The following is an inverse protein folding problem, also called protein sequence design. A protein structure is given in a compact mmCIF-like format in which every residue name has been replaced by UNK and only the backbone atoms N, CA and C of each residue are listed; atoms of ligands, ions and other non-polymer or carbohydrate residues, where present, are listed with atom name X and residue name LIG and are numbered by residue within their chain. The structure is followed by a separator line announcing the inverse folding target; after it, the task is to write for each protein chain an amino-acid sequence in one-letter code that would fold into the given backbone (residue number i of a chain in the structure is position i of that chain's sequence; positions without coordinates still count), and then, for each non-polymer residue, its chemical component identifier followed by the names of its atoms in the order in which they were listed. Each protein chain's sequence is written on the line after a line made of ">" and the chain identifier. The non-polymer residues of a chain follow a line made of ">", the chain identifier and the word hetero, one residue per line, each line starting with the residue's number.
data_IF_422109172876
#
_entry.id   IF_422109172876
#
_cell.length_a   1.000
_cell.length_b   1.000
_cell.length_c   1.000
_cell.angle_alpha   90.00
_cell.angle_beta   90.00
_cell.angle_gamma   90.00
#
_symmetry.space_group_name_H-M   'P 1'
#
loop_
_entity.id
_entity.type
_entity.pdbx_description
1 polymer ?
#
# COMPACT_ATOMS: atom_id res chain seq x y z
N UNK A 1 43.52 18.74 14.86
CA UNK A 1 43.21 18.90 17.07
C UNK A 1 43.47 19.68 17.58
N UNK A 2 45.04 19.75 17.97
CA UNK A 2 46.36 20.46 18.43
C UNK A 2 45.36 22.00 18.85
N UNK A 3 45.79 22.33 17.42
CA UNK A 3 45.41 23.71 16.89
C UNK A 3 44.36 24.64 17.00
N UNK A 4 43.20 23.47 16.85
CA UNK A 4 41.57 24.30 17.24
C UNK A 4 41.94 24.09 18.67
N UNK A 5 42.03 23.49 19.67
CA UNK A 5 41.96 23.27 20.82
C UNK A 5 42.63 24.34 21.34
N UNK A 6 44.05 24.55 20.85
CA UNK A 6 45.16 26.25 21.17
C UNK A 6 44.33 27.09 21.07
N UNK A 7 43.37 27.44 19.63
CA UNK A 7 42.68 28.36 19.76
C UNK A 7 41.46 28.98 20.68
N UNK A 8 41.19 28.21 21.11
CA UNK A 8 40.01 28.21 22.23
C UNK A 8 40.76 28.55 23.38
N UNK A 9 42.02 28.01 23.74
CA UNK A 9 42.12 27.78 25.05
C UNK A 9 43.33 29.79 25.05
N UNK A 10 43.99 30.00 23.81
CA UNK A 10 44.89 30.95 24.21
C UNK A 10 44.01 32.37 23.95
N UNK A 11 42.72 32.33 23.32
CA UNK A 11 41.89 33.92 23.02
C UNK A 11 41.00 33.55 25.18
N UNK A 12 41.60 34.63 26.04
CA UNK A 12 40.80 34.87 27.36
C UNK A 12 39.25 35.95 27.05
N UNK A 13 38.40 35.65 27.11
CA UNK A 13 36.73 36.19 26.77
C UNK A 13 37.13 37.13 28.08
N UNK A 14 37.00 38.66 27.76
CA UNK A 14 36.96 39.91 28.98
C UNK A 14 35.82 40.01 29.40
N UNK A 15 35.58 40.03 31.28
CA UNK A 15 34.39 40.05 31.81
C UNK A 15 32.89 40.56 31.31
N UNK A 16 33.34 41.44 30.36
CA UNK A 16 31.75 42.37 29.08
C UNK A 16 31.72 40.77 28.51
N UNK A 17 32.68 39.81 27.97
CA UNK A 17 32.37 38.58 26.95
C UNK A 17 31.69 37.83 27.71
N UNK A 18 32.01 37.82 28.75
CA UNK A 18 31.42 36.77 29.51
C UNK A 18 29.78 37.01 29.94
N UNK A 19 29.43 38.05 30.12
CA UNK A 19 28.08 38.37 30.01
C UNK A 19 27.16 38.10 28.90
N UNK A 20 27.63 39.01 27.37
CA UNK A 20 27.79 38.62 26.34
C UNK A 20 27.04 37.43 26.15
N UNK A 21 27.81 36.27 26.24
CA UNK A 21 28.03 35.04 25.99
C UNK A 21 27.31 34.14 27.15
N UNK A 22 27.07 34.65 28.32
CA UNK A 22 25.67 34.04 28.75
C UNK A 22 23.95 34.46 28.23
N UNK A 23 24.32 35.68 27.99
CA UNK A 23 22.69 36.00 27.15
C UNK A 23 22.73 35.63 25.60
N UNK A 24 23.62 35.14 25.38
CA UNK A 24 23.94 34.37 23.91
C UNK A 24 23.38 32.95 24.44
N UNK A 25 24.09 32.21 25.42
CA UNK A 25 23.30 31.03 26.14
C UNK A 25 21.64 30.83 26.47
N UNK A 26 21.26 31.47 26.31
CA UNK A 26 19.93 31.80 26.48
C UNK A 26 19.30 31.61 25.05
N UNK A 27 19.84 31.80 23.88
CA UNK A 27 19.11 31.43 22.80
C UNK A 27 19.39 30.08 22.35
N UNK A 28 20.71 29.54 23.26
CA UNK A 28 20.88 27.77 22.82
C UNK A 28 19.86 27.52 23.82
N UNK A 29 19.42 27.62 25.11
CA UNK A 29 18.64 26.75 25.99
C UNK A 29 17.07 27.33 25.13
N UNK A 30 17.09 28.01 24.25
CA UNK A 30 15.42 27.67 23.54
C UNK A 30 15.39 26.50 23.00
N UNK A 31 16.41 25.70 22.25
CA UNK A 31 16.68 24.73 21.01
C UNK A 31 16.62 23.68 22.09
N UNK A 32 17.67 23.79 23.29
CA UNK A 32 17.73 22.74 24.24
C UNK A 32 16.10 22.30 24.33
N UNK A 33 15.35 23.23 24.66
CA UNK A 33 14.38 23.35 25.24
C UNK A 33 12.95 22.47 24.80
N UNK A 34 13.14 23.01 23.73
CA UNK A 34 12.40 22.23 22.74
C UNK A 34 12.94 21.02 21.91
N UNK A 35 13.86 21.13 21.75
CA UNK A 35 14.58 19.69 21.28
C UNK A 35 13.97 18.73 22.77
N UNK A 36 14.23 18.86 24.01
CA UNK A 36 13.96 17.29 24.82
C UNK A 36 12.50 17.37 25.06
N UNK A 37 12.02 18.66 25.48
CA UNK A 37 10.03 18.05 24.73
C UNK A 37 9.86 17.97 23.97
N UNK A 38 9.93 18.14 22.71
CA UNK A 38 9.06 17.61 21.45
C UNK A 38 9.64 16.46 21.09
N UNK A 39 10.68 16.25 20.96
CA UNK A 39 11.56 14.97 20.47
C UNK A 39 11.68 13.87 21.35
N UNK A 40 12.03 14.16 22.37
CA UNK A 40 12.59 13.10 23.49
C UNK A 40 11.20 12.97 24.54
N UNK A 41 9.90 13.85 24.23
CA UNK A 41 8.68 13.63 25.07
C UNK A 41 9.32 13.98 26.83
N UNK A 42 10.17 14.35 26.80
CA UNK A 42 10.33 14.97 28.55
C UNK A 42 9.90 15.84 28.96
N UNK A 43 9.17 15.51 30.58
CA UNK A 43 8.38 16.73 31.18
C UNK A 43 9.24 17.57 32.17
N UNK A 44 9.72 18.73 32.13
CA UNK A 44 10.42 18.97 32.75
C UNK A 44 10.23 21.04 32.36
N UNK A 45 10.30 21.73 33.57
CA UNK A 45 9.91 23.58 33.51
C UNK A 45 10.87 24.19 32.63
N UNK A 46 10.00 24.92 32.16
CA UNK A 46 10.53 25.46 30.76
C UNK A 46 12.17 26.64 30.87
N UNK A 47 11.93 27.00 31.65
CA UNK A 47 12.68 28.06 32.44
C UNK A 47 14.48 27.25 33.30
N UNK A 48 14.58 25.80 33.04
CA UNK A 48 15.59 25.06 33.35
C UNK A 48 16.90 25.26 32.66
N UNK A 49 16.93 25.48 31.31
CA UNK A 49 17.87 25.44 30.04
C UNK A 49 18.45 26.99 30.02
N UNK A 50 17.35 27.98 30.56
CA UNK A 50 17.46 29.37 30.65
C UNK A 50 18.55 29.57 32.12
N UNK A 51 18.67 29.11 32.86
CA UNK A 51 19.44 28.91 34.32
C UNK A 51 20.50 28.42 34.08
N UNK A 52 20.46 27.02 33.63
CA UNK A 52 21.28 25.85 33.62
C UNK A 52 22.27 26.41 32.38
N UNK A 53 22.42 26.66 31.49
CA UNK A 53 23.15 26.82 29.95
C UNK A 53 24.09 28.41 30.65
N UNK A 54 23.26 29.87 30.57
CA UNK A 54 24.36 30.44 31.31
C UNK A 54 24.81 30.48 32.64
N UNK A 55 24.44 29.57 33.79
CA UNK A 55 25.44 29.19 34.93
C UNK A 55 26.23 28.42 34.35
N UNK A 56 26.47 27.23 33.38
CA UNK A 56 27.95 26.77 32.96
C UNK A 56 28.82 27.82 32.63
N UNK A 57 28.08 28.92 31.80
CA UNK A 57 28.98 29.82 30.92
C UNK A 57 30.05 30.50 32.02
N UNK A 58 29.06 30.97 33.20
CA UNK A 58 29.14 31.60 34.40
C UNK A 58 30.81 30.59 35.42
N UNK A 59 30.50 29.91 35.38
CA UNK A 59 31.01 28.60 36.25
C UNK A 59 32.44 28.23 35.23
N UNK A 60 32.23 28.21 33.99
CA UNK A 60 33.73 28.26 32.93
C UNK A 60 34.24 29.55 33.72
N UNK A 61 33.68 30.94 33.80
CA UNK A 61 34.51 31.85 33.61
C UNK A 61 35.68 32.47 34.81
N UNK A 62 34.58 31.46 35.99
CA UNK A 62 35.10 31.70 37.49
C UNK A 62 36.30 30.66 37.79
N UNK A 63 35.96 29.71 36.35
CA UNK A 63 37.80 28.43 36.46
C UNK A 63 38.50 29.11 35.54
N UNK A 64 38.69 29.55 34.68
CA UNK A 64 39.40 29.69 33.36
C UNK A 64 38.68 31.08 32.59
N UNK A 65 38.84 31.99 32.40
CA UNK A 65 38.30 32.72 31.19
C UNK A 65 38.81 32.27 29.99
N UNK A 66 39.73 31.43 29.26
CA UNK A 66 39.91 30.68 28.08
C UNK A 66 38.79 29.75 28.62
N UNK A 67 38.16 28.93 29.14
CA UNK A 67 37.58 27.50 29.00
C UNK A 67 36.01 28.03 28.26
N UNK A 68 35.69 29.82 28.70
CA UNK A 68 34.22 30.14 28.69
C UNK A 68 34.17 30.13 27.18
N UNK A 69 34.75 30.36 25.93
CA UNK A 69 34.44 29.79 24.36
C UNK A 69 34.38 28.53 24.18
N UNK A 70 35.11 27.83 24.78
CA UNK A 70 34.68 26.15 24.47
C UNK A 70 33.93 25.87 25.16
N UNK A 71 33.22 26.14 26.21
CA UNK A 71 32.01 25.45 27.05
C UNK A 71 30.55 26.15 25.99
N UNK A 72 30.66 27.57 25.59
CA UNK A 72 29.92 27.85 24.66
C UNK A 72 29.67 27.49 23.14
N UNK A 73 31.26 26.75 22.83
CA UNK A 73 30.90 26.00 21.71
C UNK A 73 30.31 25.07 21.75
N UNK A 74 30.58 24.00 22.74
CA UNK A 74 29.96 22.65 23.39
C UNK A 74 28.39 22.86 23.81
N UNK A 75 28.13 23.93 23.75
CA UNK A 75 26.87 23.75 23.83
C UNK A 75 25.79 24.10 23.00
N UNK A 76 26.46 24.71 21.82
CA UNK A 76 26.26 24.72 20.55
C UNK A 76 26.22 23.36 20.01
N UNK A 77 27.19 23.20 20.19
CA UNK A 77 27.42 21.41 19.07
C UNK A 77 26.25 20.61 19.52
N UNK A 78 26.07 20.80 21.04
CA UNK A 78 25.10 20.33 22.12
C UNK A 78 23.73 19.60 20.94
N UNK A 79 23.31 20.85 20.85
CA UNK A 79 22.08 21.18 19.81
C UNK A 79 21.87 20.50 18.96
N UNK A 80 22.61 20.48 18.21
CA UNK A 80 22.84 19.33 16.67
C UNK A 80 22.82 18.26 17.26
N UNK A 81 23.45 17.46 17.85
CA UNK A 81 23.51 16.17 18.16
C UNK A 81 22.22 16.05 18.99
N UNK A 82 21.60 16.52 19.97
CA UNK A 82 20.46 16.43 20.35
C UNK A 82 19.48 16.38 19.24
N UNK A 83 19.14 17.47 18.38
CA UNK A 83 18.50 16.99 17.29
C UNK A 83 18.14 15.46 16.38
N UNK A 84 19.63 15.76 16.09
CA UNK A 84 19.80 14.72 15.28
C UNK A 84 18.90 13.10 15.95
N UNK A 85 19.94 12.61 17.12
CA UNK A 85 19.91 11.81 17.94
C UNK A 85 17.84 11.40 18.52
N UNK A 86 17.45 13.36 18.83
CA UNK A 86 15.91 13.30 19.07
C UNK A 86 15.30 12.74 17.68
N UNK A 87 15.77 13.08 16.21
CA UNK A 87 14.62 12.85 15.00
C UNK A 87 14.79 11.45 15.25
N UNK A 88 15.82 10.67 15.70
CA UNK A 88 15.98 8.73 15.14
C UNK A 88 14.87 8.44 16.50
N UNK A 89 15.25 9.10 17.36
CA UNK A 89 14.48 8.72 18.70
C UNK A 89 12.71 8.67 18.28
N UNK A 90 12.61 10.01 17.97
CA UNK A 90 10.82 9.93 17.76
C UNK A 90 10.41 9.36 16.50
N UNK A 91 11.05 9.47 15.51
CA UNK A 91 11.11 7.97 14.43
C UNK A 91 10.81 6.49 14.66
N UNK A 92 11.34 5.97 15.42
CA UNK A 92 11.45 4.52 16.48
C UNK A 92 10.34 4.64 17.29
N UNK A 93 10.03 5.29 17.80
CA UNK A 93 8.67 5.47 19.07
C UNK A 93 7.55 5.54 17.84
N UNK A 94 7.77 6.59 16.72
CA UNK A 94 6.03 7.00 16.12
C UNK A 94 6.16 5.17 15.56
N UNK A 95 7.25 4.50 14.64
CA UNK A 95 7.44 3.51 14.01
C UNK A 95 6.31 2.19 15.15
N UNK A 96 6.69 2.56 16.35
CA UNK A 96 6.48 1.19 17.36
C UNK A 96 5.28 1.56 18.07
N UNK A 97 4.62 2.93 17.77
CA UNK A 97 3.13 2.85 18.09
C UNK A 97 2.13 2.91 17.21
N UNK A 98 2.83 3.00 15.66
CA UNK A 98 1.91 2.45 14.53
C UNK A 98 1.82 1.18 14.61
N UNK A 99 2.93 0.13 15.19
CA UNK A 99 2.72 -1.46 14.98
C UNK A 99 1.82 -2.06 16.34
N UNK A 100 2.04 -1.13 17.36
CA UNK A 100 1.24 -1.62 18.43
C UNK A 100 -0.36 -1.44 18.14
N UNK A 101 -0.70 0.01 17.12
CA UNK A 101 -2.09 0.01 17.27
C UNK A 101 -2.07 -0.62 16.27
N UNK A 102 -1.50 -1.23 15.28
CA UNK A 102 -1.69 -2.49 13.63
C UNK A 102 -2.35 -3.45 14.60
N UNK A 103 -1.76 -3.80 15.49
CA UNK A 103 -1.62 -5.19 17.06
C UNK A 103 -2.84 -5.28 17.13
N UNK A 104 -3.47 -4.17 17.64
CA UNK A 104 -4.65 -4.03 18.70
C UNK A 104 -5.60 -3.97 17.85
N UNK A 105 -6.16 -3.20 16.44
CA UNK A 105 -6.88 -3.50 15.28
C UNK A 105 -6.78 -4.88 14.78
N UNK A 106 -5.81 -5.81 14.81
CA UNK A 106 -5.77 -6.94 14.33
C UNK A 106 -6.35 -7.96 15.45
N UNK A 107 -6.26 -7.38 16.53
CA UNK A 107 -7.15 -7.76 17.46
C UNK A 107 -8.62 -8.21 17.98
N UNK A 108 -8.53 -6.77 18.41
CA UNK A 108 -10.45 -6.09 17.54
C UNK A 108 -11.05 -7.10 16.93
N UNK A 109 -10.19 -7.07 15.74
CA UNK A 109 -10.87 -7.34 14.31
C UNK A 109 -10.70 -8.56 13.92
N UNK A 110 -10.21 -10.19 14.62
CA UNK A 110 -9.17 -10.92 14.05
C UNK A 110 -8.98 -11.24 12.56
N UNK A 111 -7.82 -9.86 12.60
CA UNK A 111 -7.22 -9.88 11.21
C UNK A 111 -5.97 -10.92 11.27
N UNK A 112 -6.02 -11.77 10.70
CA UNK A 112 -4.72 -13.00 9.93
C UNK A 112 -3.65 -12.11 9.98
N UNK A 113 -2.25 -12.50 10.37
CA UNK A 113 -1.20 -11.10 10.04
C UNK A 113 -0.92 -11.87 8.35
N UNK A 114 -0.58 -10.62 7.43
CA UNK A 114 0.19 -10.51 6.23
C UNK A 114 1.36 -11.65 6.02
N UNK A 115 0.72 -12.84 4.85
CA UNK A 115 2.17 -13.91 5.33
C UNK A 115 3.67 -13.51 4.85
N UNK A 116 4.40 -13.68 5.26
CA UNK A 116 5.79 -13.69 5.74
C UNK A 116 6.41 -12.94 4.13
N UNK A 117 6.06 -14.23 3.53
CA UNK A 117 6.62 -14.81 1.98
C UNK A 117 6.00 -13.83 1.18
N UNK A 118 4.68 -12.92 1.11
CA UNK A 118 4.53 -11.73 0.62
C UNK A 118 5.41 -10.55 0.67
N UNK A 119 6.22 -10.15 1.97
CA UNK A 119 7.27 -9.39 2.10
C UNK A 119 8.97 -9.97 1.12
N UNK A 120 8.82 -10.95 1.27
CA UNK A 120 10.19 -11.65 0.75
C UNK A 120 9.72 -11.47 -0.61
N UNK A 121 8.86 -11.88 -1.40
CA UNK A 121 8.27 -11.48 -2.90
C UNK A 121 8.78 -10.37 -3.45
N UNK A 122 7.95 -9.27 -2.20
CA UNK A 122 8.38 -8.04 -2.64
C UNK A 122 9.91 -7.48 -2.91
N UNK A 123 10.40 -7.84 -2.07
CA UNK A 123 11.51 -7.43 -2.20
C UNK A 123 12.93 -8.24 -2.94
N UNK A 124 12.38 -9.70 -3.46
CA UNK A 124 13.12 -10.07 -4.38
C UNK A 124 12.58 -9.60 -5.67
N UNK A 125 11.45 -9.46 -5.75
CA UNK A 125 10.83 -8.18 -7.07
C UNK A 125 11.62 -7.36 -7.41
N UNK A 126 12.25 -6.15 -6.48
CA UNK A 126 12.93 -5.27 -6.64
C UNK A 126 14.27 -5.52 -6.78
N UNK A 127 15.08 -6.66 -6.32
CA UNK A 127 15.95 -6.90 -6.51
C UNK A 127 16.38 -7.54 -7.82
N UNK A 128 15.06 -8.43 -8.43
CA UNK A 128 15.18 -8.83 -9.74
C UNK A 128 15.55 -7.55 -11.37
N UNK A 129 14.93 -6.64 -10.18
CA UNK A 129 13.94 -4.96 -11.38
C UNK A 129 16.07 -4.67 -11.79
N UNK A 130 15.97 -4.33 -10.29
CA UNK A 130 17.80 -3.90 -10.05
C UNK A 130 18.56 -4.62 -11.36
N UNK A 131 19.14 -6.15 -11.07
CA UNK A 131 19.37 -6.80 -11.78
C UNK A 131 19.38 -7.00 -13.19
N UNK A 132 18.21 -7.20 -13.40
CA UNK A 132 17.55 -6.39 -14.97
C UNK A 132 18.19 -5.46 -15.92
N UNK A 133 17.68 -4.27 -14.77
CA UNK A 133 18.12 -2.75 -14.98
C UNK A 133 19.51 -2.59 -15.29
N UNK A 134 20.53 -3.33 -14.86
CA UNK A 134 21.81 -3.52 -14.46
C UNK A 134 22.69 -4.50 -16.02
N UNK A 135 21.90 -5.01 -16.51
CA UNK A 135 22.19 -5.96 -17.53
C UNK A 135 21.85 -5.53 -18.98
N UNK A 136 20.16 -4.87 -18.86
CA UNK A 136 19.52 -4.77 -20.17
C UNK A 136 19.42 -3.18 -20.49
N UNK A 137 20.10 -1.99 -19.40
CA UNK A 137 19.89 -0.83 -19.13
C UNK A 137 17.82 -0.15 -19.32
N UNK A 138 17.78 1.13 -19.34
CA UNK A 138 16.77 1.40 -20.02
C UNK A 138 15.57 1.24 -20.50
N UNK A 139 15.78 -0.14 -21.31
CA UNK A 139 15.01 -1.05 -22.29
C UNK A 139 13.98 -1.88 -21.05
N UNK A 140 14.93 -2.19 -19.99
CA UNK A 140 13.98 -3.29 -18.81
C UNK A 140 13.08 -2.45 -18.79
N UNK A 141 13.02 -1.06 -18.39
CA UNK A 141 11.67 -0.65 -17.81
C UNK A 141 10.63 -0.54 -18.68
N UNK A 142 10.68 -0.66 -20.00
CA UNK A 142 10.09 -0.58 -21.08
C UNK A 142 9.39 -2.08 -20.89
N UNK A 143 9.93 -3.44 -21.03
CA UNK A 143 9.65 -4.32 -20.65
C UNK A 143 8.45 -4.61 -19.46
N UNK A 144 9.05 -3.97 -18.50
CA UNK A 144 8.45 -4.41 -17.34
C UNK A 144 6.80 -3.46 -17.32
N UNK A 145 6.70 -2.50 -17.81
CA UNK A 145 5.65 -2.16 -17.98
C UNK A 145 4.49 -2.44 -18.96
N UNK A 146 5.12 -3.18 -19.75
CA UNK A 146 4.12 -4.52 -20.36
C UNK A 146 3.81 -5.75 -19.72
N UNK A 147 4.75 -6.08 -19.02
CA UNK A 147 4.63 -7.05 -18.24
C UNK A 147 3.84 -7.01 -17.03
N UNK A 148 4.04 -6.51 -16.23
CA UNK A 148 3.10 -6.58 -14.75
C UNK A 148 1.92 -5.98 -14.97
N UNK A 149 1.50 -5.53 -16.33
CA UNK A 149 -0.66 -5.97 -16.18
C UNK A 149 -0.51 -6.78 -17.17
N UNK A 150 0.14 -7.72 -17.65
CA UNK A 150 -0.30 -8.86 -18.21
C UNK A 150 -0.08 -9.71 -16.87
N UNK A 151 0.48 -9.81 -16.25
CA UNK A 151 0.58 -10.95 -15.05
C UNK A 151 -0.07 -10.54 -14.09
N UNK A 152 -0.73 -9.42 -13.81
CA UNK A 152 -1.85 -8.80 -13.11
C UNK A 152 -3.29 -9.19 -13.40
N UNK A 153 -3.00 -9.25 -14.59
CA UNK A 153 -4.38 -9.79 -15.51
C UNK A 153 -4.48 -10.91 -15.20
N UNK A 154 -3.69 -12.31 -15.42
CA UNK A 154 -3.65 -13.43 -15.15
C UNK A 154 -3.75 -13.95 -14.31
N UNK A 155 -3.55 -13.21 -12.84
CA UNK A 155 -3.20 -13.54 -11.25
C UNK A 155 -4.62 -14.08 -10.50
N UNK A 156 -4.93 -14.80 -10.39
CA UNK A 156 -7.08 -15.19 -9.81
C UNK A 156 -6.86 -14.73 -8.45
N UNK A 157 -8.17 -14.10 -8.89
CA UNK A 157 -8.62 -12.90 -7.79
C UNK A 157 -10.01 -13.25 -7.55
N UNK A 158 -10.96 -13.05 -6.53
CA UNK A 158 -12.26 -13.84 -6.89
C UNK A 158 -13.44 -13.25 -7.30
N UNK A 159 -12.72 -11.47 -7.68
CA UNK A 159 -13.55 -10.87 -8.87
C UNK A 159 -13.15 -11.46 -10.17
N UNK A 160 -12.04 -11.66 -9.97
CA UNK A 160 -11.49 -12.21 -11.75
C UNK A 160 -12.31 -13.71 -11.83
N UNK A 161 -12.42 -14.26 -11.15
CA UNK A 161 -13.13 -15.28 -10.90
C UNK A 161 -14.96 -15.21 -11.35
N UNK A 162 -15.30 -14.42 -10.55
CA UNK A 162 -16.60 -13.60 -10.68
C UNK A 162 -16.69 -13.66 -11.95
N UNK A 163 -15.90 -12.40 -12.45
CA UNK A 163 -16.20 -11.80 -13.96
C UNK A 163 -15.53 -12.76 -15.09
N UNK A 164 -15.11 -13.66 -14.65
CA UNK A 164 -14.59 -14.96 -15.51
C UNK A 164 -16.12 -15.85 -16.03
N UNK A 165 -16.80 -16.08 -15.40
CA UNK A 165 -18.19 -17.14 -15.23
C UNK A 165 -18.86 -16.26 -15.44
N UNK A 166 -19.06 -14.91 -15.43
CA UNK A 166 -20.53 -13.81 -15.43
C UNK A 166 -20.35 -14.08 -17.38
N UNK A 167 -18.71 -14.18 -17.79
CA UNK A 167 -18.61 -13.87 -19.54
C UNK A 167 -19.01 -15.45 -20.06
N UNK A 168 -19.58 -16.56 -19.52
CA UNK A 168 -20.00 -17.64 -19.91
C UNK A 168 -20.68 -18.60 -19.21
N UNK A 169 -21.28 -17.91 -18.51
CA UNK A 169 -22.78 -18.40 -18.42
C UNK A 169 -23.62 -18.24 -18.82
N UNK A 170 -24.79 -18.53 -19.20
CA UNK A 170 -26.04 -17.54 -19.60
C UNK A 170 -26.91 -17.48 -18.21
N UNK A 171 -27.64 -15.90 -18.10
CA UNK A 171 -28.58 -15.87 -16.56
C UNK A 171 -29.35 -16.35 -16.98
N UNK A 172 -29.81 -17.44 -15.46
CA UNK A 172 -31.07 -18.82 -15.48
C UNK A 172 -31.74 -17.61 -14.43
N UNK A 173 -33.25 -18.29 -15.20
CA UNK A 173 -34.54 -18.11 -14.16
C UNK A 173 -34.69 -18.37 -13.31
N UNK A 174 -34.87 -18.15 -12.29
CA UNK A 174 -34.93 -18.80 -10.89
C UNK A 174 -35.66 -19.88 -10.71
N UNK A 175 -37.25 -20.29 -11.21
CA UNK A 175 -37.96 -21.14 -11.35
C UNK A 175 -36.82 -22.42 -12.00
N UNK A 176 -36.42 -22.46 -12.84
CA UNK A 176 -35.42 -23.08 -13.81
C UNK A 176 -34.20 -23.40 -13.74
N UNK A 177 -33.80 -22.83 -12.98
CA UNK A 177 -32.32 -22.53 -12.16
C UNK A 177 -31.55 -24.17 -12.18
N UNK A 178 -30.73 -24.44 -13.10
CA UNK A 178 -30.03 -26.07 -12.95
C UNK A 178 -29.03 -26.07 -11.58
N UNK A 179 -28.87 -27.17 -11.00
CA UNK A 179 -28.22 -27.47 -9.95
C UNK A 179 -27.01 -27.35 -10.90
N UNK A 180 -25.91 -26.67 -9.19
CA UNK A 180 -24.82 -26.63 -10.32
C UNK A 180 -24.36 -24.79 -10.15
N UNK A 181 -23.18 -24.77 -10.33
CA UNK A 181 -22.79 -23.49 -10.82
C UNK A 181 -23.45 -22.86 -11.97
N UNK A 182 -24.36 -21.37 -11.43
CA UNK A 182 -25.25 -20.90 -11.85
C UNK A 182 -25.23 -19.63 -12.40
N UNK A 183 -25.92 -18.83 -12.65
CA UNK A 183 -25.68 -17.10 -12.86
C UNK A 183 -27.52 -16.97 -12.67
N UNK A 184 -28.05 -16.07 -11.76
CA UNK A 184 -29.23 -15.18 -11.64
C UNK A 184 -29.17 -14.01 -11.32
N UNK A 185 -30.32 -13.24 -11.90
CA UNK A 185 -30.42 -11.93 -11.94
C UNK A 185 -31.49 -11.83 -11.03
N UNK A 186 -31.78 -10.98 -9.81
CA UNK A 186 -32.83 -10.69 -9.28
C UNK A 186 -32.89 -9.26 -8.48
N UNK A 187 -33.86 -9.20 -7.73
CA UNK A 187 -34.38 -8.40 -6.96
C UNK A 187 -34.48 -8.45 -5.56
N UNK A 188 -33.34 -8.01 -4.71
CA UNK A 188 -32.64 -8.47 -2.95
C UNK A 188 -34.59 -8.38 -2.07
N UNK A 189 -34.77 -9.29 -1.81
CA UNK A 189 -35.70 -9.51 -0.52
C UNK A 189 -34.88 -9.75 0.89
N UNK A 190 -35.26 -8.64 1.99
CA UNK A 190 -34.44 -9.40 3.01
C UNK A 190 -35.64 -10.22 4.20
N UNK A 191 -34.65 -11.80 4.57
CA UNK A 191 -35.45 -12.32 5.45
C UNK A 191 -35.44 -11.68 7.01
N UNK A 192 -33.79 -11.07 6.73
CA UNK A 192 -33.59 -10.38 8.76
C UNK A 192 -32.56 -9.33 7.87
N UNK A 193 -33.35 -7.97 8.55
CA UNK A 193 -32.39 -6.91 8.50
C UNK A 193 -31.49 -6.05 9.55
N UNK A 194 -30.36 -6.12 9.02
CA UNK A 194 -29.25 -5.69 9.87
C UNK A 194 -28.85 -4.24 9.42
N UNK A 195 -28.02 -3.89 10.77
CA UNK A 195 -27.94 -2.36 10.81
C UNK A 195 -26.48 -2.11 10.17
N UNK A 196 -25.90 -1.34 9.57
CA UNK A 196 -24.53 -1.02 8.80
C UNK A 196 -23.55 -0.07 10.47
N UNK A 197 -22.39 -0.82 10.15
CA UNK A 197 -21.51 0.14 11.39
C UNK A 197 -21.34 0.93 10.93
N UNK A 198 -21.60 2.52 10.12
CA UNK A 198 -21.24 3.16 10.16
C UNK A 198 -22.84 3.86 9.79
N UNK A 199 -23.75 5.03 10.25
CA UNK A 199 -24.88 5.56 10.36
C UNK A 199 -25.75 4.42 10.46
N UNK A 200 -26.00 3.19 11.14
CA UNK A 200 -26.59 2.43 11.69
C UNK A 200 -27.87 2.58 10.36
N UNK A 201 -27.80 2.05 8.78
CA UNK A 201 -28.82 1.82 8.05
C UNK A 201 -28.90 0.37 8.31
N UNK A 202 -30.47 0.51 7.68
CA UNK A 202 -31.16 -0.64 7.24
C UNK A 202 -30.11 -1.47 6.15
N UNK A 203 -29.35 -2.69 5.90
CA UNK A 203 -29.18 -3.30 5.15
C UNK A 203 -29.26 -4.59 5.08
N UNK A 204 -29.24 -5.72 4.23
CA UNK A 204 -29.64 -7.21 4.10
C UNK A 204 -27.78 -7.29 4.30
N UNK A 205 -26.99 -6.69 4.00
CA UNK A 205 -25.60 -7.02 3.59
C UNK A 205 -24.48 -5.85 3.73
N UNK A 206 -23.62 -5.75 4.62
CA UNK A 206 -22.24 -5.07 4.46
C UNK A 206 -20.97 -5.52 3.66
N UNK A 207 -19.82 -4.17 3.48
CA UNK A 207 -18.56 -4.63 3.43
C UNK A 207 -18.25 -3.20 3.74
N UNK A 208 -17.43 -4.06 5.27
CA UNK A 208 -16.72 -3.20 6.00
C UNK A 208 -15.18 -2.43 5.64
N UNK A 209 -14.82 -1.64 5.32
CA UNK A 209 -13.22 -1.60 5.18
C UNK A 209 -12.59 0.00 5.62
N UNK A 210 -11.43 -0.73 6.35
CA UNK A 210 -10.08 0.20 7.51
C UNK A 210 -9.09 0.39 6.66
N UNK A 211 -8.76 1.70 6.05
CA UNK A 211 -7.66 1.83 5.35
C UNK A 211 -7.24 3.24 6.29
N UNK A 212 -5.73 2.60 6.01
CA UNK A 212 -4.18 4.05 6.89
C UNK A 212 -4.16 4.94 5.63
N UNK A 213 -4.57 6.01 6.07
CA UNK A 213 -4.08 7.03 5.39
C UNK A 213 -2.08 7.43 5.78
N UNK A 214 -1.97 7.33 4.76
CA UNK A 214 -0.34 7.76 4.64
C UNK A 214 -0.55 9.11 3.72
N UNK A 215 -0.19 10.58 4.32
CA UNK A 215 0.06 11.60 2.89
C UNK A 215 1.33 11.91 3.16
N UNK A 216 1.75 12.23 2.00
CA UNK A 216 3.61 12.03 1.48
C UNK A 216 4.00 13.93 1.87
N UNK A 217 4.71 14.53 1.21
CA UNK A 217 5.33 15.90 1.70
C UNK A 217 4.59 16.51 0.56
N UNK A 218 4.03 16.03 -0.50
CA UNK A 218 3.38 17.05 -1.69
C UNK A 218 1.64 16.99 -1.08
N UNK A 219 1.04 16.36 -0.48
CA UNK A 219 -0.08 16.18 0.29
C UNK A 219 -0.74 15.44 -0.44
N UNK A 220 -0.30 14.45 -1.25
CA UNK A 220 -0.45 13.57 -2.11
C UNK A 220 -1.37 12.17 -0.84
N UNK A 221 -2.45 11.72 -0.92
CA UNK A 221 -3.13 10.22 0.15
C UNK A 221 -2.70 9.15 -0.55
N UNK A 222 -2.05 8.16 0.08
CA UNK A 222 -2.03 7.32 -0.29
C UNK A 222 -3.22 6.40 0.87
N UNK A 223 -3.42 5.54 0.40
CA UNK A 223 -4.14 4.03 1.25
C UNK A 223 -3.85 2.86 1.16
N UNK A 224 -3.95 2.04 2.67
CA UNK A 224 -3.44 1.04 2.61
C UNK A 224 -4.65 0.00 3.89
N UNK A 225 -5.02 -0.55 2.89
CA UNK A 225 -6.10 -1.62 3.59
C UNK A 225 -5.41 -2.10 4.98
N UNK A 226 -6.04 -2.23 6.00
CA UNK A 226 -5.58 -2.77 7.39
C UNK A 226 -6.76 -3.42 7.56
N UNK A 227 -8.04 -4.03 7.08
CA UNK A 227 -9.26 -4.59 7.19
C UNK A 227 -10.24 -4.26 6.30
N UNK A 228 -10.51 -5.65 6.38
CA UNK A 228 -11.92 -5.46 4.76
C UNK A 228 -12.87 -6.84 5.09
N UNK A 229 -14.01 -6.81 5.64
CA UNK A 229 -14.84 -7.79 6.73
C UNK A 229 -16.18 -7.66 5.52
N UNK A 230 -16.41 -8.88 5.27
CA UNK A 230 -18.30 -8.67 4.57
C UNK A 230 -18.84 -9.74 5.42
N UNK A 231 -20.05 -9.00 6.09
CA UNK A 231 -21.24 -9.98 6.88
C UNK A 231 -22.27 -9.36 6.20
N UNK A 232 -23.21 -10.43 6.14
CA UNK A 232 -24.43 -10.21 5.60
C UNK A 232 -25.70 -11.59 6.22
N UNK A 233 -26.29 -10.83 6.26
CA UNK A 233 -28.03 -12.05 6.56
C UNK A 233 -28.10 -12.79 5.43
N UNK A 234 -29.00 -14.18 5.68
CA UNK A 234 -29.52 -14.61 4.52
C UNK A 234 -30.66 -13.95 3.97
N UNK A 235 -30.94 -14.16 2.62
CA UNK A 235 -31.79 -13.48 2.03
C UNK A 235 -32.41 -13.97 0.91
N UNK A 236 -33.60 -13.65 0.16
CA UNK A 236 -34.19 -13.89 -1.11
C UNK A 236 -34.01 -13.11 -2.08
N UNK A 237 -33.40 -13.55 -3.48
CA UNK A 237 -33.64 -13.31 -4.47
C UNK A 237 -34.60 -13.32 -5.24
N UNK A 238 -35.34 -12.78 -5.81
CA UNK A 238 -36.60 -12.75 -6.69
C UNK A 238 -36.48 -12.41 -8.19
N UNK A 239 -37.19 -13.14 -9.22
CA UNK A 239 -37.10 -12.40 -10.48
C UNK A 239 -39.03 -12.64 -11.04
N UNK A 240 -39.03 -12.30 -11.85
CA UNK A 240 -40.61 -12.43 -12.49
C UNK A 240 -41.33 -14.15 -12.22
N UNK A 241 -40.38 -15.01 -12.20
CA UNK A 241 -40.50 -16.46 -12.34
C UNK A 241 -40.70 -17.21 -11.07
N UNK A 242 -39.72 -16.68 -9.79
CA UNK A 242 -39.63 -17.33 -8.38
C UNK A 242 -38.61 -16.55 -7.69
N UNK A 243 -39.04 -17.12 -6.79
CA UNK A 243 -37.74 -16.93 -5.68
C UNK A 243 -37.02 -17.80 -4.70
N UNK A 244 -35.58 -17.56 -5.32
CA UNK A 244 -34.33 -18.64 -4.17
C UNK A 244 -33.77 -17.78 -2.71
N UNK A 245 -33.90 -18.75 -2.03
CA UNK A 245 -33.07 -18.50 -0.95
C UNK A 245 -31.18 -18.25 -0.65
N UNK A 246 -30.58 -17.25 -0.31
CA UNK A 246 -29.20 -17.04 -0.75
C UNK A 246 -28.96 -17.13 0.92
N UNK A 247 -27.38 -18.22 0.82
CA UNK A 247 -27.00 -18.32 1.82
C UNK A 247 -25.96 -17.37 1.80
N UNK A 248 -25.26 -16.36 2.73
CA UNK A 248 -24.05 -16.03 1.90
C UNK A 248 -22.89 -16.13 2.37
N UNK A 249 -22.88 -17.06 2.89
CA UNK A 249 -21.74 -17.68 3.59
C UNK A 249 -20.66 -17.23 2.36
N UNK A 250 -18.99 -16.90 3.01
CA UNK A 250 -17.95 -16.49 1.54
C UNK A 250 -18.60 -15.66 0.41
N UNK A 251 -19.83 -15.40 0.80
CA UNK A 251 -19.64 -14.18 -0.42
C UNK A 251 -19.09 -12.78 -0.53
N UNK A 252 -18.42 -12.68 -1.84
CA UNK A 252 -18.19 -11.28 -2.15
C UNK A 252 -18.94 -10.29 -2.71
N UNK A 253 -18.47 -9.40 -2.61
CA UNK A 253 -18.96 -8.02 -2.75
C UNK A 253 -18.03 -7.54 -4.40
N UNK A 254 -18.64 -7.47 -5.51
CA UNK A 254 -18.28 -6.95 -6.72
C UNK A 254 -18.61 -5.91 -7.43
N UNK A 255 -18.05 -4.76 -7.19
CA UNK A 255 -18.60 -3.12 -7.39
C UNK A 255 -19.85 -3.16 -7.00
N UNK A 256 -20.33 -3.07 -5.31
CA UNK A 256 -21.18 -2.55 -4.97
C UNK A 256 -20.26 -0.85 -4.53
N UNK A 257 -21.59 -0.17 -4.65
CA UNK A 257 -20.87 1.05 -4.48
C UNK A 257 -20.42 1.34 -3.24
N UNK A 258 -19.44 2.65 -3.06
CA UNK A 258 -19.22 3.30 -1.62
C UNK A 258 -20.91 4.06 -1.47
N UNK A 259 -21.00 3.39 -0.08
CA UNK A 259 -22.37 4.15 0.47
C UNK A 259 -22.02 5.03 1.71
N UNK A 260 -20.92 5.19 2.48
CA UNK A 260 -20.66 6.21 3.16
C UNK A 260 -19.28 5.85 3.05
N UNK A 261 -18.41 7.42 3.64
CA UNK A 261 -17.08 7.50 4.38
C UNK A 261 -17.33 8.23 4.76
N UNK A 262 -16.39 8.33 6.27
CA UNK A 262 -15.36 9.20 7.21
C UNK A 262 -13.74 9.00 7.48
N UNK A 263 -12.80 9.91 7.61
CA UNK A 263 -11.90 9.89 8.51
C UNK A 263 -11.81 9.94 9.50
N UNK A 264 -10.99 9.61 10.34
CA UNK A 264 -10.97 9.71 12.28
C UNK A 264 -9.32 9.51 12.39
N UNK A 265 -8.54 9.74 12.92
CA UNK A 265 -7.34 9.58 13.41
C UNK A 265 -6.23 8.76 12.72
N UNK A 266 -5.94 9.98 11.44
CA UNK A 266 -5.28 9.22 10.17
C UNK A 266 -6.00 7.67 9.83
N UNK A 267 -6.86 7.56 9.82
CA UNK A 267 -7.62 6.36 9.18
C UNK A 267 -9.05 6.85 8.29
N UNK A 268 -9.01 5.96 7.26
CA UNK A 268 -10.59 6.06 6.44
C UNK A 268 -11.37 5.23 6.51
N UNK A 269 -12.54 5.06 6.82
CA UNK A 269 -13.57 4.51 7.10
C UNK A 269 -14.57 4.38 6.37
N UNK A 270 -14.66 3.10 5.58
CA UNK A 270 -15.54 3.23 4.32
C UNK A 270 -16.20 1.88 4.39
N UNK A 271 -18.11 2.38 3.98
CA UNK A 271 -19.15 0.81 3.76
C UNK A 271 -19.40 0.82 2.69
N UNK A 272 -19.61 -0.41 2.08
CA UNK A 272 -20.25 -1.02 1.09
C UNK A 272 -22.45 -1.48 1.28
N UNK A 273 -22.86 -1.07 0.83
CA UNK A 273 -24.44 -2.03 1.78
C UNK A 273 -24.76 -2.33 0.31
N UNK A 274 -25.48 -3.29 0.61
CA UNK A 274 -26.91 -4.31 -0.40
C UNK A 274 -27.96 -4.16 0.58
N UNK A 275 -29.08 -3.64 -0.02
CA UNK A 275 -30.28 -3.10 0.47
C UNK A 275 -31.58 -4.02 -0.06
N UNK A 276 -32.67 -3.80 0.45
CA UNK A 276 -33.59 -4.61 0.13
C UNK A 276 -34.00 -3.51 -1.50
N UNK A 277 -34.92 -4.41 -2.12
CA UNK A 277 -35.40 -3.86 -3.48
C UNK A 277 -33.83 -3.26 -4.37
N UNK A 278 -32.43 -3.69 -4.04
CA UNK A 278 -31.60 -3.56 -5.21
C UNK A 278 -31.86 -4.88 -6.38
N UNK A 279 -31.53 -4.28 -7.21
CA UNK A 279 -31.27 -5.15 -8.11
C UNK A 279 -29.63 -5.89 -8.48
N UNK A 280 -29.72 -6.83 -8.82
CA UNK A 280 -28.55 -7.47 -8.25
C UNK A 280 -28.04 -9.10 -9.14
N UNK A 281 -27.25 -9.08 -9.82
CA UNK A 281 -26.67 -10.46 -10.50
C UNK A 281 -25.72 -11.20 -9.41
N UNK A 282 -25.79 -12.50 -9.27
CA UNK A 282 -25.25 -13.41 -8.05
C UNK A 282 -24.57 -14.42 -9.20
N UNK A 283 -23.54 -15.27 -8.70
CA UNK A 283 -22.62 -16.41 -9.40
C UNK A 283 -22.49 -17.38 -8.05
N UNK A 284 -22.88 -18.19 -8.17
CA UNK A 284 -22.47 -19.19 -7.21
C UNK A 284 -23.55 -20.82 -7.84
N UNK A 285 -23.67 -21.33 -6.22
CA UNK A 285 -24.22 -22.80 -6.57
C UNK A 285 -25.44 -22.60 -6.24
N UNK A 286 -26.68 -23.06 -7.22
CA UNK A 286 -27.86 -23.38 -7.32
C UNK A 286 -27.64 -24.87 -6.74
N UNK A 287 -28.40 -25.03 -5.24
CA UNK A 287 -27.93 -26.59 -4.89
C UNK A 287 -29.74 -26.42 -3.94
N UNK A 288 -29.76 -27.77 -3.19
CA UNK A 288 -30.96 -27.89 -2.14
C UNK A 288 -30.16 -27.94 -0.64
N UNK A 289 -30.67 -27.29 0.13
CA UNK A 289 -30.62 -27.10 1.90
C UNK A 289 -31.13 -28.42 2.27
N UNK A 290 -30.88 -29.10 3.42
CA UNK A 290 -31.38 -30.10 4.21
C UNK A 290 -32.68 -30.29 4.61
N UNK A 291 -33.36 -29.20 3.87
CA UNK A 291 -34.67 -29.35 4.25
C UNK A 291 -35.88 -29.00 2.83
N UNK A 292 -34.43 -29.91 1.66
CA UNK A 292 -35.08 -29.81 0.43
C UNK A 292 -35.58 -28.93 -0.26
N UNK A 293 -34.99 -27.60 0.07
CA UNK A 293 -35.37 -26.04 -0.57
C UNK A 293 -34.25 -25.97 -1.09
N UNK A 294 -34.53 -25.43 -2.54
CA UNK A 294 -33.42 -24.48 -3.15
C UNK A 294 -32.88 -23.43 -2.48
N UNK A 295 -31.69 -23.35 -2.48
CA UNK A 295 -30.60 -22.48 -1.77
C UNK A 295 -29.34 -22.66 -2.71
N UNK A 296 -29.22 -21.18 -3.13
CA UNK A 296 -27.75 -20.34 -3.65
C UNK A 296 -26.98 -20.19 -2.49
N UNK A 297 -26.24 -20.64 -2.99
CA UNK A 297 -24.84 -20.39 -1.78
C UNK A 297 -23.16 -20.82 -2.53
N UNK A 298 -22.31 -20.74 -1.47
CA UNK A 298 -20.98 -20.89 -2.40
C UNK A 298 -20.51 -22.03 -3.58
N UNK A 299 -19.90 -22.01 -4.04
CA UNK A 299 -19.95 -23.07 -4.76
C UNK A 299 -17.86 -23.02 -4.79
N UNK A 300 -18.11 -24.35 -4.04
CA UNK A 300 -16.72 -25.02 -3.17
C UNK A 300 -15.63 -25.41 -4.44
N UNK A 301 -16.01 -25.89 -5.71
CA UNK A 301 -15.00 -26.38 -6.19
C UNK A 301 -14.60 -25.52 -7.19
N UNK A 302 -15.22 -24.29 -7.98
CA UNK A 302 -14.63 -23.06 -8.63
C UNK A 302 -14.25 -22.16 -7.52
N UNK A 303 -14.67 -22.53 -6.35
CA UNK A 303 -14.02 -21.38 -5.31
C UNK A 303 -14.83 -20.09 -5.67
N UNK A 304 -16.14 -19.90 -6.06
CA UNK A 304 -16.58 -18.37 -6.66
C UNK A 304 -18.20 -18.24 -6.14
N UNK A 305 -18.30 -17.03 -5.62
CA UNK A 305 -19.26 -17.00 -4.93
C UNK A 305 -19.79 -15.59 -4.72
N UNK A 306 -20.18 -14.55 -5.54
CA UNK A 306 -20.33 -12.96 -6.01
C UNK A 306 -21.53 -12.74 -5.94
N UNK A 307 -21.86 -11.33 -5.66
CA UNK A 307 -22.57 -10.10 -5.99
C UNK A 307 -22.32 -9.26 -6.50
N UNK A 308 -22.88 -8.68 -7.77
CA UNK A 308 -22.88 -7.27 -7.63
C UNK A 308 -24.00 -6.15 -8.55
N UNK A 309 -24.06 -5.19 -8.18
CA UNK A 309 -25.38 -4.15 -9.05
C UNK A 309 -25.09 -4.66 -10.48
N UNK A 310 -26.35 -4.33 -10.76
CA UNK A 310 -26.58 -4.98 -12.46
C UNK A 310 -25.77 -3.94 -13.25
N UNK A 311 -26.63 -2.93 -12.84
CA UNK A 311 -25.72 -1.79 -13.95
C UNK A 311 -24.13 -1.61 -14.04
N UNK A 312 -23.76 -2.04 -12.92
CA UNK A 312 -22.30 -1.91 -12.73
C UNK A 312 -21.76 -3.10 -13.80
N UNK A 313 -22.32 -4.26 -14.08
CA UNK A 313 -21.82 -5.52 -14.48
C UNK A 313 -22.05 -5.09 -15.63
N UNK A 314 -23.52 -4.43 -16.33
CA UNK A 314 -23.66 -3.91 -18.04
C UNK A 314 -22.50 -2.97 -18.26
N UNK A 315 -22.44 -1.70 -17.05
CA UNK A 315 -21.33 -0.92 -17.66
C UNK A 315 -19.94 -1.59 -17.93
N UNK A 316 -19.79 -2.27 -16.96
CA UNK A 316 -18.45 -3.01 -17.24
C UNK A 316 -17.97 -3.66 -18.57
N UNK A 317 -19.06 -4.14 -18.60
CA UNK A 317 -19.39 -5.38 -20.22
C UNK A 317 -19.39 -4.61 -21.13
N UNK A 318 -19.53 -3.42 -21.32
CA UNK A 318 -20.06 -2.53 -22.38
C UNK A 318 -18.29 -1.53 -22.43
N UNK A 319 -18.07 -1.70 -21.54
CA UNK A 319 -16.37 -0.62 -21.91
C UNK A 319 -15.20 -1.83 -21.53
N UNK A 320 -15.52 -3.11 -21.33
CA UNK A 320 -14.47 -3.61 -21.40
C UNK A 320 -13.31 -4.32 -22.46
N UNK A 321 -14.36 -4.54 -23.68
CA UNK A 321 -13.89 -4.74 -25.00
C UNK A 321 -13.06 -3.26 -25.44
N UNK A 322 -13.27 -2.57 -25.06
CA UNK A 322 -12.55 -0.80 -25.48
C UNK A 322 -11.31 -1.06 -24.43
N UNK A 323 -10.89 -0.93 -23.47
CA UNK A 323 -10.08 -1.62 -22.24
C UNK A 323 -8.73 -2.20 -23.01
N UNK A 324 -9.64 -3.70 -23.25
CA UNK A 324 -8.67 -4.73 -23.64
C UNK A 324 -7.89 -4.33 -24.77
N UNK A 325 -8.53 -3.83 -25.79
CA UNK A 325 -8.38 -3.26 -27.33
C UNK A 325 -6.90 -2.38 -27.17
N UNK A 326 -7.19 -1.19 -26.38
CA UNK A 326 -6.45 -0.22 -25.69
C UNK A 326 -5.18 -0.87 -25.22
N UNK A 327 -5.01 -1.88 -24.38
CA UNK A 327 -4.11 -2.64 -23.60
C UNK A 327 -3.18 -3.17 -24.65
N UNK A 328 -3.88 -4.12 -25.62
CA UNK A 328 -3.26 -4.77 -26.42
C UNK A 328 -2.67 -3.54 -27.63
N UNK A 329 -3.18 -2.40 -28.16
CA UNK A 329 -2.06 -1.64 -28.91
C UNK A 329 -1.29 -0.90 -28.22
N UNK A 330 -1.38 -0.61 -26.85
CA UNK A 330 -0.35 -0.29 -26.28
C UNK A 330 0.81 -1.22 -26.20
N UNK A 331 0.49 -2.47 -25.55
CA UNK A 331 1.57 -3.07 -25.26
C UNK A 331 2.39 -3.55 -26.97
N UNK A 332 1.49 -3.42 -28.21
CA UNK A 332 2.45 -3.65 -29.41
C UNK A 332 3.07 -2.78 -29.67
N UNK A 333 2.66 -1.66 -29.49
CA UNK A 333 3.70 -0.49 -29.21
C UNK A 333 4.46 -0.26 -28.83
N UNK A 334 4.80 -0.49 -27.44
CA UNK A 334 5.61 -0.37 -26.69
C UNK A 334 6.38 -1.58 -26.70
N UNK A 335 6.28 -2.74 -27.38
CA UNK A 335 7.32 -3.84 -27.97
C UNK A 335 7.61 -3.47 -28.86
N UNK A 336 7.10 -2.31 -29.87
CA UNK A 336 7.25 -2.07 -30.73
C UNK A 336 8.73 -0.64 -31.24
N UNK A 337 8.14 0.25 -30.01
CA UNK A 337 9.37 1.14 -29.72
C UNK A 337 10.54 0.46 -29.17
N UNK A 338 10.22 -0.61 -28.16
CA UNK A 338 11.45 -0.78 -27.30
C UNK A 338 12.45 -1.97 -28.06
N UNK A 339 12.13 -2.88 -29.51
CA UNK A 339 12.40 -3.20 -30.43
C UNK A 339 13.37 -2.00 -31.91
N UNK A 340 12.37 -0.72 -31.85
CA UNK A 340 13.27 0.20 -32.47
C UNK A 340 14.33 0.57 -31.89
N UNK A 341 14.60 0.91 -30.58
CA UNK A 341 15.31 1.49 -29.52
C UNK A 341 16.82 0.29 -29.14
N UNK A 342 16.37 -0.61 -29.58
CA UNK A 342 17.94 -1.85 -28.83
C UNK A 342 18.27 -2.49 -30.80
N UNK A 343 17.47 -1.97 -31.73
CA UNK A 343 18.12 -1.85 -33.14
C UNK A 343 19.07 -0.78 -33.37
N UNK A 344 20.72 -1.25 -33.89
CA UNK A 344 21.31 -0.28 -34.21
C UNK A 344 20.87 0.31 -35.44
N UNK A 345 19.89 1.52 -36.10
CA UNK A 345 19.97 1.99 -36.94
C UNK A 345 21.29 3.23 -37.53
N UNK A 346 22.17 2.96 -38.33
CA UNK A 346 22.64 3.69 -39.15
C UNK A 346 22.94 4.20 -40.44
N UNK A 347 22.84 5.59 -40.76
CA UNK A 347 22.76 5.62 -42.50
C UNK A 347 24.04 6.10 -43.05
N UNK A 348 24.10 5.35 -43.61
CA UNK A 348 25.52 5.81 -44.96
C UNK A 348 25.61 5.61 -46.20
N UNK A 349 25.76 6.32 -46.78
CA UNK A 349 25.79 7.09 -48.31
C UNK A 349 24.30 7.32 -48.55
N UNK A 350 23.60 7.94 -47.41
CA UNK A 350 22.03 7.81 -47.86
C UNK A 350 20.98 6.45 -48.00
N UNK A 351 21.60 5.72 -47.60
CA UNK A 351 20.95 4.46 -47.48
C UNK A 351 21.10 4.08 -45.85
N UNK A 352 19.49 3.50 -45.69
CA UNK A 352 20.12 2.83 -44.11
C UNK A 352 19.84 1.86 -43.70
N UNK A 353 20.68 1.81 -42.70
CA UNK A 353 21.02 -0.24 -42.45
C UNK A 353 20.85 0.01 -41.26
N UNK A 354 20.49 -1.29 -41.21
CA UNK A 354 19.27 -2.07 -39.96
C UNK A 354 20.04 -3.03 -39.69
N UNK A 355 21.01 -3.05 -37.94
CA UNK A 355 21.71 -4.18 -37.99
C UNK A 355 20.72 -5.24 -37.19
N UNK A 356 21.15 -6.03 -36.52
CA UNK A 356 20.69 -7.28 -35.27
C UNK A 356 20.07 -6.60 -34.20
N UNK A 357 19.00 -6.57 -33.68
CA UNK A 357 18.97 -6.17 -32.44
C UNK A 357 20.03 -6.68 -31.40
N UNK A 358 20.77 -5.83 -30.61
CA UNK A 358 21.77 -6.60 -29.51
C UNK A 358 21.28 -6.18 -28.08
N UNK A 359 20.23 -7.23 -27.81
CA UNK A 359 19.71 -7.01 -26.12
C UNK A 359 21.17 -7.25 -25.18
N UNK A 360 22.53 -6.91 -25.01
CA UNK A 360 23.49 -7.06 -24.43
C UNK A 360 23.48 -8.10 -23.75
N UNK A 361 22.55 -9.20 -23.79
CA UNK A 361 23.05 -10.48 -23.20
C UNK A 361 23.72 -11.02 -23.57
N UNK A 362 24.70 -11.98 -23.25
CA UNK A 362 25.88 -12.43 -23.20
C UNK A 362 25.58 -14.17 -23.16
N UNK A 363 24.58 -14.91 -23.84
CA UNK A 363 23.95 -16.00 -23.93
C UNK A 363 25.00 -17.33 -23.74
N UNK A 364 26.19 -17.00 -23.73
CA UNK A 364 27.09 -17.91 -23.65
C UNK A 364 27.53 -18.79 -21.92
N UNK A 365 27.07 -18.03 -21.14
CA UNK A 365 26.57 -18.84 -19.81
C UNK A 365 25.59 -19.93 -19.35
N UNK A 366 24.76 -20.14 -20.78
CA UNK A 366 23.99 -21.29 -21.05
C UNK A 366 24.47 -22.14 -22.08
N UNK A 367 25.63 -21.91 -22.50
CA UNK A 367 25.87 -22.95 -23.62
C UNK A 367 27.08 -24.18 -23.00
N UNK A 368 27.72 -23.56 -21.69
CA UNK A 368 28.43 -24.01 -21.11
C UNK A 368 28.22 -25.47 -20.61
N UNK A 369 26.65 -26.13 -20.17
CA UNK A 369 26.22 -27.10 -20.04
C UNK A 369 25.91 -28.58 -20.93
N UNK A 370 25.81 -28.52 -22.17
CA UNK A 370 25.88 -29.15 -22.62
C UNK A 370 26.79 -30.10 -23.73
N UNK A 371 28.34 -29.89 -23.03
CA UNK A 371 29.39 -30.71 -23.84
C UNK A 371 30.39 -31.46 -22.84
N UNK A 372 29.33 -31.99 -21.91
CA UNK A 372 30.29 -33.36 -21.41
C UNK A 372 29.20 -34.57 -21.70
N UNK A 373 29.17 -34.99 -22.81
CA UNK A 373 29.42 -36.40 -22.87
C UNK A 373 29.77 -36.70 -24.68
N UNK A 374 30.51 -36.47 -25.09
CA UNK A 374 31.21 -36.98 -26.19
C UNK A 374 33.20 -37.44 -26.35
N UNK A 375 33.80 -37.96 -25.20
CA UNK A 375 34.99 -38.55 -25.64
C UNK A 375 34.95 -39.72 -24.11
N UNK A 376 34.38 -40.86 -25.32
CA UNK A 376 35.03 -42.31 -25.33
C UNK A 376 35.07 -42.92 -26.94
N UNK A 377 36.12 -43.04 -27.31
CA UNK A 377 36.50 -44.46 -27.97
C UNK A 377 38.36 -44.30 -27.78
#
# INVERSE_FOLDING_TARGET
>A
MQEFIAFFTRNEVTNTGIFFLMLGSCFIAIFHTIILSALFRLDFKGWLFFVVDPLLILLAGVLGKHLVMLVFFLLFISVFILAFTGMVYAGVIKSREEKKEREQLRKRYHVAPKPLWKKVAGFVAVALFFVSFYHIGFSAVLLLIIIVPVIAAILPSNKNRFLKYQRTLPTSRIRSVAMGLAEIEGVLEGIAIMRSPIGKKQCIGYRYRIEDISTDKDGDKSYSTIFDEITCNPFYVSDETGKIKVNPEKMEFVYVPEDEMYSSGGKRYTQFLIKENDKMLLIGKAGLAENNQPVFEYEAVKGVFAIAPLDKITHYNTFKPLLNSFLIFSCAFAFMVSLILVTPITIVDGKLNIGTPDFGIDLDFFKAKNTITDAVY
#
